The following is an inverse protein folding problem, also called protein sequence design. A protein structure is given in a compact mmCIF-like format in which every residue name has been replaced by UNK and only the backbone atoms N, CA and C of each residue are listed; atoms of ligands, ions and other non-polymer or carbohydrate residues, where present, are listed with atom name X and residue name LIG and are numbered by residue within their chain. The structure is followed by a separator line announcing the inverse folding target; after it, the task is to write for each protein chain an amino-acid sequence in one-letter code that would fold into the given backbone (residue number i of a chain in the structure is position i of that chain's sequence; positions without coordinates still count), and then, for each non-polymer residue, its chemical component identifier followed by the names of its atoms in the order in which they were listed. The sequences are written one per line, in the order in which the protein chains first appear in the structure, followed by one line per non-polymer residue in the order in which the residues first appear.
data_IF_492183249650
#
_entry.id   IF_492183249650
#
_cell.length_a   1.000
_cell.length_b   1.000
_cell.length_c   1.000
_cell.angle_alpha   90.00
_cell.angle_beta   90.00
_cell.angle_gamma   90.00
#
_symmetry.space_group_name_H-M   'P 1'
#
loop_
_entity.id
_entity.type
_entity.pdbx_description
1 polymer ?
#
# COMPACT_ATOMS: atom_id res chain seq x y z
N UNK A 1 -14.46 26.90 -23.42
CA UNK A 1 -14.00 25.56 -23.14
C UNK A 1 -15.20 25.65 -21.96
N UNK A 2 -16.48 24.48 -21.94
CA UNK A 2 -17.21 24.02 -20.65
C UNK A 2 -16.64 22.95 -20.04
N UNK A 3 -16.61 23.81 -18.71
CA UNK A 3 -16.12 22.76 -17.49
C UNK A 3 -17.08 22.15 -16.65
N UNK A 4 -17.42 20.77 -17.52
CA UNK A 4 -17.92 20.11 -16.58
C UNK A 4 -17.32 19.48 -15.01
N UNK A 5 -16.52 20.16 -14.77
CA UNK A 5 -15.91 19.62 -13.50
C UNK A 5 -15.76 20.80 -12.57
N UNK A 6 -15.31 20.79 -11.20
CA UNK A 6 -15.04 21.79 -10.47
C UNK A 6 -13.48 22.48 -11.19
N UNK A 7 -12.76 23.65 -11.06
CA UNK A 7 -11.70 23.61 -11.61
C UNK A 7 -10.41 22.67 -11.15
N UNK A 8 -10.55 23.07 -9.84
CA UNK A 8 -9.23 21.32 -9.64
C UNK A 8 -9.31 19.77 -9.98
N UNK A 9 -10.50 19.55 -10.15
CA UNK A 9 -10.95 18.69 -11.24
C UNK A 9 -10.68 18.58 -12.26
N UNK A 10 -10.77 19.57 -13.19
CA UNK A 10 -11.07 19.33 -14.69
C UNK A 10 -9.67 19.83 -14.82
N UNK A 11 -8.37 20.67 -14.28
CA UNK A 11 -7.22 20.65 -14.74
C UNK A 11 -6.78 19.12 -14.37
N UNK A 12 -6.77 18.27 -13.78
CA UNK A 12 -5.95 16.69 -13.30
C UNK A 12 -6.49 15.87 -14.45
N UNK A 13 -8.37 16.42 -14.54
CA UNK A 13 -8.93 15.14 -15.92
C UNK A 13 -8.50 15.71 -17.12
N UNK A 14 -7.79 16.87 -17.33
CA UNK A 14 -7.22 16.66 -19.18
C UNK A 14 -6.13 17.15 -19.43
N UNK A 15 -5.21 17.10 -17.91
CA UNK A 15 -4.09 16.30 -18.13
C UNK A 15 -3.18 15.87 -16.80
N UNK A 16 -4.06 14.63 -17.04
CA UNK A 16 -3.33 13.43 -15.88
C UNK A 16 -1.56 13.61 -15.56
N UNK A 17 -0.85 13.17 -14.96
CA UNK A 17 0.42 13.57 -14.86
C UNK A 17 0.41 11.73 -14.83
N UNK A 18 0.31 11.11 -14.24
CA UNK A 18 0.29 9.51 -14.26
C UNK A 18 -0.71 8.51 -15.20
N UNK A 19 -1.20 9.17 -15.46
CA UNK A 19 -1.96 7.80 -16.51
C UNK A 19 -1.05 7.10 -17.52
N UNK A 20 -1.49 6.19 -17.74
CA UNK A 20 -0.96 4.65 -18.39
C UNK A 20 -0.84 3.54 -17.45
N UNK A 21 -0.09 2.45 -18.41
CA UNK A 21 0.13 1.37 -18.08
C UNK A 21 1.83 1.77 -17.34
N UNK A 22 1.69 0.95 -16.06
CA UNK A 22 3.39 0.96 -15.76
C UNK A 22 4.05 -0.17 -16.05
N UNK A 23 5.26 -0.51 -16.97
CA UNK A 23 5.44 -1.85 -17.62
C UNK A 23 7.07 -1.85 -16.07
N UNK A 24 6.65 -3.40 -15.90
CA UNK A 24 7.61 -3.62 -14.92
C UNK A 24 6.95 -3.41 -13.41
N UNK A 25 5.69 -3.16 -13.64
CA UNK A 25 4.90 -3.20 -11.70
C UNK A 25 5.39 -4.37 -11.33
N UNK A 26 5.60 -4.22 -10.11
CA UNK A 26 5.85 -5.51 -8.86
C UNK A 26 4.55 -5.44 -8.17
N UNK A 27 3.51 -4.46 -8.37
CA UNK A 27 2.96 -3.89 -7.59
C UNK A 27 1.35 -3.92 -8.22
N UNK A 28 1.00 -4.54 -8.36
CA UNK A 28 -0.48 -4.21 -9.80
C UNK A 28 -1.71 -4.46 -8.80
N UNK A 29 -2.24 -3.70 -8.73
CA UNK A 29 -4.15 -3.08 -8.15
C UNK A 29 -5.43 -3.36 -9.12
N UNK A 30 -6.23 -4.09 -8.99
CA UNK A 30 -7.48 -3.89 -9.95
C UNK A 30 -8.96 -3.74 -8.64
N UNK A 31 -9.36 -2.82 -9.50
CA UNK A 31 -10.92 -2.58 -8.84
C UNK A 31 -12.09 -2.26 -9.69
N UNK A 32 -13.35 -2.43 -9.45
CA UNK A 32 -14.45 -2.09 -10.14
C UNK A 32 -15.50 -2.07 -9.14
N UNK A 33 -16.23 -0.86 -9.80
CA UNK A 33 -17.65 -1.02 -9.06
C UNK A 33 -18.56 -0.69 -9.67
N UNK A 34 -20.47 -1.42 -9.72
CA UNK A 34 -21.00 -1.35 -9.85
C UNK A 34 -22.22 -0.15 -9.69
N UNK A 35 -21.75 0.93 -8.96
CA UNK A 35 -22.09 2.08 -8.74
C UNK A 35 -22.34 2.61 -10.00
N UNK A 36 -21.34 2.63 -10.79
CA UNK A 36 -21.44 3.56 -12.47
C UNK A 36 -20.78 2.71 -13.05
N UNK A 37 -20.24 1.18 -13.06
CA UNK A 37 -18.97 0.69 -13.70
C UNK A 37 -17.87 1.35 -14.07
N UNK A 38 -17.52 2.04 -13.05
CA UNK A 38 -15.92 2.88 -13.42
C UNK A 38 -15.24 1.16 -13.12
N UNK A 39 -14.13 0.89 -13.67
CA UNK A 39 -13.19 -0.16 -13.24
C UNK A 39 -11.78 0.94 -13.13
N UNK A 40 -11.00 0.65 -12.06
CA UNK A 40 -9.48 1.36 -11.86
C UNK A 40 -8.60 0.29 -11.89
N UNK A 41 -7.54 0.34 -12.36
CA UNK A 41 -5.92 -0.71 -12.43
C UNK A 41 -5.02 0.30 -11.80
N UNK A 42 -4.28 -0.11 -10.67
CA UNK A 42 -2.83 1.10 -10.04
C UNK A 42 -2.18 -0.29 -10.48
N UNK A 43 -0.76 0.70 -11.09
CA UNK A 43 0.68 -0.43 -11.24
C UNK A 43 1.55 0.55 -10.09
N UNK A 44 2.44 -0.03 -9.56
CA UNK A 44 3.30 0.73 -8.82
C UNK A 44 4.75 -0.45 -9.23
N UNK A 45 5.83 0.14 -8.65
CA UNK A 45 7.18 -0.36 -8.56
C UNK A 45 7.86 -0.11 -7.66
N UNK A 46 7.72 -1.07 -6.80
CA UNK A 46 8.73 -1.06 -5.28
C UNK A 46 10.28 -1.41 -5.18
N UNK A 47 10.53 -0.63 -4.92
CA UNK A 47 12.24 -1.27 -4.60
C UNK A 47 12.16 -2.60 -4.03
N UNK A 48 12.75 -3.86 -3.43
CA UNK A 48 12.80 -4.44 -2.48
C UNK A 48 13.42 -4.17 -1.37
N UNK A 49 14.54 -3.40 -1.55
CA UNK A 49 15.56 -3.49 -0.19
C UNK A 49 14.61 -2.50 0.62
N UNK A 50 15.02 -1.05 0.08
CA UNK A 50 14.17 0.10 0.29
C UNK A 50 13.32 0.19 0.95
N UNK A 51 12.17 -0.26 0.20
CA UNK A 51 10.51 -0.71 0.27
C UNK A 51 9.64 0.81 -0.18
N UNK A 52 10.72 1.18 -0.98
CA UNK A 52 10.10 2.88 -1.63
C UNK A 52 9.51 2.47 -2.78
N UNK A 53 8.05 3.10 -3.12
CA UNK A 53 7.39 3.15 -4.36
C UNK A 53 7.87 4.33 -5.13
N UNK A 54 8.70 3.84 -5.96
CA UNK A 54 9.62 4.60 -6.63
C UNK A 54 9.14 5.07 -8.38
N UNK A 55 7.87 4.34 -8.43
CA UNK A 55 6.61 5.07 -9.53
C UNK A 55 5.47 4.48 -9.28
N UNK A 56 3.88 4.91 -9.26
CA UNK A 56 2.80 5.26 -10.18
C UNK A 56 2.26 5.74 -10.89
N UNK A 57 1.43 4.44 -11.72
CA UNK A 57 0.36 4.66 -12.81
C UNK A 57 -0.59 4.49 -12.42
N UNK A 58 -1.68 4.91 -13.08
CA UNK A 58 -3.30 4.22 -13.27
C UNK A 58 -3.42 4.30 -14.44
N UNK A 59 -4.84 3.19 -15.30
CA UNK A 59 -5.55 3.46 -15.81
C UNK A 59 -7.02 3.24 -15.40
N UNK A 60 -7.93 4.05 -16.21
CA UNK A 60 -9.21 3.56 -15.95
C UNK A 60 -10.11 4.08 -16.93
N UNK A 61 -11.73 3.60 -17.01
CA UNK A 61 -12.69 4.13 -17.95
C UNK A 61 -13.51 5.05 -17.30
N UNK A 62 -13.20 5.41 -15.68
CA UNK A 62 -14.32 6.43 -15.42
C UNK A 62 -14.07 7.81 -15.19
N UNK A 63 -15.42 8.32 -14.06
CA UNK A 63 -15.60 10.11 -14.77
C UNK A 63 -14.15 11.15 -13.77
N UNK A 64 -14.03 11.99 -14.47
CA UNK A 64 -13.32 13.25 -14.50
C UNK A 64 -12.87 13.25 -12.34
N UNK A 65 -13.78 12.70 -11.82
CA UNK A 65 -12.98 12.45 -10.32
C UNK A 65 -12.55 11.27 -9.83
N UNK A 66 -13.14 10.27 -10.74
CA UNK A 66 -12.01 9.42 -10.42
C UNK A 66 -10.72 9.63 -11.09
N UNK A 67 -10.70 10.27 -12.25
CA UNK A 67 -9.30 10.40 -12.81
C UNK A 67 -8.78 11.22 -12.34
N UNK A 68 -9.08 12.42 -11.83
CA UNK A 68 -8.02 13.20 -10.39
C UNK A 68 -7.64 12.65 -9.94
N UNK A 69 -8.75 11.83 -8.62
CA UNK A 69 -8.32 11.11 -7.85
C UNK A 69 -7.25 10.27 -7.70
N UNK A 70 -7.27 9.46 -8.80
CA UNK A 70 -6.20 8.90 -9.28
C UNK A 70 -4.74 8.81 -9.14
N UNK A 71 -4.82 9.96 -10.51
CA UNK A 71 -3.78 11.06 -10.49
C UNK A 71 -2.87 11.05 -9.12
N UNK A 72 -3.82 12.00 -8.34
CA UNK A 72 -3.06 12.72 -7.39
C UNK A 72 -3.23 11.59 -6.00
N UNK A 73 -3.30 10.66 -6.58
CA UNK A 73 -3.05 9.36 -5.40
C UNK A 73 -2.19 8.38 -5.81
N UNK A 74 -1.41 8.63 -7.46
CA UNK A 74 -0.43 7.84 -7.75
C UNK A 74 0.79 8.89 -7.36
N UNK A 75 0.76 10.79 -7.68
CA UNK A 75 1.86 11.56 -6.95
C UNK A 75 1.89 11.21 -5.24
N UNK A 76 1.04 11.27 -4.70
CA UNK A 76 0.99 11.50 -3.36
C UNK A 76 1.65 9.96 -2.27
N UNK A 77 1.94 8.75 -3.39
CA UNK A 77 2.42 7.85 -3.01
C UNK A 77 3.51 7.14 -3.62
N UNK A 78 4.18 8.06 -4.66
CA UNK A 78 5.66 7.81 -5.26
C UNK A 78 6.58 8.71 -3.72
N UNK A 79 7.97 8.06 -3.99
CA UNK A 79 8.94 8.41 -2.56
C UNK A 79 8.40 7.95 -1.23
N UNK A 80 7.13 7.21 -1.60
CA UNK A 80 6.51 6.71 -0.07
C UNK A 80 7.48 5.35 0.90
N UNK A 81 7.72 5.22 1.86
CA UNK A 81 7.64 3.71 1.88
C UNK A 81 6.29 2.88 2.49
N UNK A 82 6.48 1.24 1.87
CA UNK A 82 5.17 0.83 2.65
C UNK A 82 5.22 0.59 3.88
N UNK A 83 6.53 0.86 4.37
CA UNK A 83 6.55 0.63 5.65
C UNK A 83 6.04 1.98 6.24
N UNK A 84 5.89 3.08 5.86
CA UNK A 84 5.08 4.43 6.64
C UNK A 84 3.64 3.80 6.14
N UNK A 85 3.31 3.26 7.47
CA UNK A 85 1.60 2.93 7.53
C UNK A 85 0.91 4.02 7.83
N UNK A 86 1.29 5.40 8.44
CA UNK A 86 0.85 6.31 8.54
C UNK A 86 0.37 7.47 7.19
N UNK A 87 1.21 7.00 6.37
CA UNK A 87 1.24 7.32 5.02
C UNK A 87 0.56 6.99 4.32
N UNK A 88 0.39 5.92 3.90
CA UNK A 88 -0.56 4.86 3.04
C UNK A 88 -2.02 4.95 4.01
N UNK A 89 -2.29 5.40 4.80
CA UNK A 89 -3.64 5.23 5.70
C UNK A 89 -4.94 5.79 4.93
N UNK A 90 -5.65 5.00 4.25
CA UNK A 90 -6.80 5.37 3.69
C UNK A 90 -7.43 6.51 3.96
N UNK A 91 -7.48 7.05 5.53
CA UNK A 91 -8.50 8.54 5.69
C UNK A 91 -7.04 9.73 5.57
N UNK A 92 -5.51 9.20 5.72
CA UNK A 92 -4.91 10.04 5.70
C UNK A 92 -5.09 10.61 3.93
N UNK A 93 -4.61 9.61 3.74
CA UNK A 93 -4.61 9.71 1.64
C UNK A 93 -6.21 10.53 1.30
N UNK A 94 -7.27 10.02 2.12
CA UNK A 94 -8.21 10.66 1.37
C UNK A 94 -8.51 12.04 1.95
N UNK A 95 -7.84 12.39 3.16
CA UNK A 95 -7.85 13.71 3.07
C UNK A 95 -6.55 14.96 2.75
N UNK A 96 -5.63 14.03 2.35
CA UNK A 96 -4.87 14.70 1.36
C UNK A 96 -5.30 14.92 -0.05
N UNK A 97 -5.95 13.67 -0.54
CA UNK A 97 -6.69 13.92 -1.76
C UNK A 97 -7.88 15.37 -2.11
N UNK A 98 -8.55 15.29 -0.87
CA UNK A 98 -9.43 15.95 -0.52
C UNK A 98 -9.25 17.80 0.06
N UNK A 99 -8.20 17.51 0.23
CA UNK A 99 -7.41 19.16 0.32
C UNK A 99 -6.94 19.61 -1.16
N UNK A 100 -6.21 18.97 -2.61
CA UNK A 100 -5.42 18.67 -3.33
C UNK A 100 -7.30 19.12 -4.39
N UNK A 101 -7.74 18.29 -4.31
CA UNK A 101 -9.24 18.83 -5.31
C UNK A 101 -10.38 19.59 -4.52
N UNK A 102 -10.44 19.21 -3.64
CA UNK A 102 -11.30 19.91 -2.82
C UNK A 102 -12.47 18.67 -2.61
N UNK A 103 -13.65 18.59 -1.66
CA UNK A 103 -14.22 17.92 -0.85
C UNK A 103 -15.24 16.87 -1.88
N UNK A 104 -15.71 15.67 -1.73
CA UNK A 104 -16.40 14.89 -2.85
C UNK A 104 -17.55 15.23 -2.15
N UNK A 105 -18.67 14.90 -3.12
CA UNK A 105 -19.77 15.02 -3.24
C UNK A 105 -20.24 13.44 -2.27
N UNK A 106 -21.74 13.40 -1.58
CA UNK A 106 -22.09 11.99 -1.03
C UNK A 106 -21.97 11.07 -2.20
N UNK A 107 -22.73 11.80 -3.02
CA UNK A 107 -22.62 10.83 -4.43
C UNK A 107 -21.12 10.36 -5.62
N UNK A 108 -20.09 11.35 -5.00
CA UNK A 108 -19.14 10.85 -5.51
C UNK A 108 -18.10 9.95 -4.36
N UNK A 109 -18.10 9.64 -3.47
CA UNK A 109 -17.39 8.79 -2.79
C UNK A 109 -16.90 7.81 -3.16
N UNK A 110 -17.92 6.64 -3.77
CA UNK A 110 -17.43 5.84 -4.56
C UNK A 110 -15.98 6.19 -5.37
N UNK A 111 -16.13 7.00 -5.95
CA UNK A 111 -14.68 7.30 -6.65
C UNK A 111 -13.67 7.25 -5.60
N UNK A 112 -13.72 7.79 -4.49
CA UNK A 112 -12.73 7.73 -3.65
C UNK A 112 -12.38 6.35 -3.51
N UNK A 113 -13.56 5.98 -2.86
CA UNK A 113 -13.66 4.32 -2.24
C UNK A 113 -12.79 3.69 -3.10
N UNK A 114 -13.07 3.41 -4.71
CA UNK A 114 -12.49 3.00 -5.17
C UNK A 114 -11.28 2.97 -5.34
N UNK A 115 -10.28 4.30 -5.39
CA UNK A 115 -9.49 4.37 -5.40
C UNK A 115 -8.47 4.20 -4.39
N UNK A 116 -8.97 4.55 -3.50
CA UNK A 116 -8.23 3.86 -1.85
C UNK A 116 -8.34 2.10 -1.64
N UNK A 117 -9.51 1.52 -1.86
CA UNK A 117 -9.29 -0.19 -2.47
C UNK A 117 -8.50 -0.57 -3.24
N UNK A 118 -7.92 0.13 -4.25
CA UNK A 118 -7.03 -0.53 -5.48
C UNK A 118 -5.73 0.12 -4.76
N UNK A 119 -5.53 0.77 -4.44
CA UNK A 119 -4.07 0.86 -3.78
C UNK A 119 -4.18 -0.45 -3.13
N UNK A 120 -4.91 -0.27 -2.07
CA UNK A 120 -4.83 -1.45 -1.20
C UNK A 120 -4.79 -3.16 -1.39
N UNK A 121 -5.19 -3.25 -2.56
CA UNK A 121 -5.23 -4.90 -3.93
C UNK A 121 -3.55 -4.63 -4.14
N UNK A 122 -3.33 -3.60 -4.59
CA UNK A 122 -1.79 -3.30 -5.19
C UNK A 122 -0.91 -3.59 -4.44
N UNK A 123 -0.81 -3.19 -3.20
CA UNK A 123 0.27 -3.47 -1.77
C UNK A 123 -0.32 -5.05 -1.63
N UNK A 124 -1.50 -5.38 -1.40
CA UNK A 124 -1.64 -6.91 -1.31
C UNK A 124 -1.05 -8.06 -2.33
N UNK A 125 -1.33 -7.55 -3.46
CA UNK A 125 -0.43 -7.93 -4.61
C UNK A 125 0.97 -7.92 -4.70
N UNK A 126 1.79 -6.72 -4.59
CA UNK A 126 3.31 -6.52 -4.10
C UNK A 126 3.37 -7.96 -2.69
N UNK A 127 2.87 -8.26 -1.75
CA UNK A 127 3.01 -8.63 -0.31
C UNK A 127 3.05 -10.61 -1.12
N UNK A 128 1.88 -10.76 -2.12
CA UNK A 128 1.30 -11.83 -2.24
C UNK A 128 3.13 -12.71 -2.92
N UNK A 129 3.50 -11.55 -4.19
CA UNK A 129 4.47 -11.51 -5.06
C UNK A 129 6.03 -11.77 -4.51
N UNK A 130 6.25 -11.53 -3.14
CA UNK A 130 6.98 -11.82 -2.00
C UNK A 130 7.39 -12.82 -1.30
N UNK A 131 6.23 -13.67 -1.28
CA UNK A 131 5.65 -14.74 -0.63
C UNK A 131 6.23 -15.91 -1.96
N UNK A 132 5.48 -15.61 -3.02
CA UNK A 132 5.70 -16.47 -4.60
C UNK A 132 7.72 -16.41 -4.74
N UNK A 133 8.54 -15.21 -4.37
CA UNK A 133 9.26 -15.25 -4.97
C UNK A 133 10.28 -15.64 -3.92
N UNK A 134 9.74 -15.61 -2.75
CA UNK A 134 10.60 -15.95 -1.59
C UNK A 134 11.81 -17.47 -1.70
N UNK A 135 13.07 -17.16 -1.68
CA UNK A 135 13.86 -18.24 -1.87
C UNK A 135 14.60 -19.15 -0.41
N UNK A 136 14.17 -18.15 0.89
CA UNK A 136 14.87 -18.42 1.49
C UNK A 136 14.96 -19.10 2.23
N UNK A 137 15.85 -20.11 3.36
CA UNK A 137 15.88 -21.53 3.91
C UNK A 137 14.45 -21.22 4.91
N UNK A 138 14.56 -20.82 5.76
CA UNK A 138 13.38 -20.12 6.82
C UNK A 138 12.14 -19.66 5.61
N UNK A 139 10.93 -19.59 6.58
CA UNK A 139 9.67 -19.73 6.33
C UNK A 139 9.83 -17.55 6.33
N UNK A 140 9.22 -17.13 5.52
CA UNK A 140 8.94 -15.67 5.39
C UNK A 140 7.71 -15.14 6.16
N UNK A 141 8.15 -14.84 7.34
CA UNK A 141 6.85 -14.40 8.51
C UNK A 141 6.14 -13.19 7.68
N UNK A 142 7.38 -12.30 7.58
CA UNK A 142 6.53 -10.76 7.34
C UNK A 142 6.46 -10.67 5.92
N UNK A 143 5.69 -10.61 4.89
CA UNK A 143 5.52 -10.41 3.72
C UNK A 143 5.49 -8.96 3.45
N UNK A 144 5.39 -8.02 4.32
CA UNK A 144 5.09 -6.57 4.10
C UNK A 144 6.64 -5.93 3.92
N UNK A 145 7.36 -6.14 5.03
CA UNK A 145 8.85 -5.54 5.21
C UNK A 145 9.70 -6.76 4.74
N UNK A 146 9.74 -8.18 4.31
CA UNK A 146 10.55 -9.59 3.79
C UNK A 146 11.12 -10.33 5.18
N UNK A 147 10.62 -9.75 6.09
CA UNK A 147 11.33 -10.39 7.63
C UNK A 147 11.01 -12.24 7.39
N UNK A 148 11.90 -12.67 7.23
CA UNK A 148 11.60 -14.11 7.67
C UNK A 148 11.99 -14.54 9.00
N UNK A 149 11.88 -15.93 9.65
CA UNK A 149 11.78 -16.25 10.63
C UNK A 149 12.96 -16.51 11.08
N UNK A 150 14.26 -16.31 10.52
CA UNK A 150 15.75 -16.96 10.73
C UNK A 150 15.64 -15.20 11.63
N UNK A 151 15.41 -14.29 11.11
CA UNK A 151 15.60 -12.95 10.98
C UNK A 151 14.48 -12.54 12.15
N UNK A 152 13.88 -13.08 12.84
CA UNK A 152 13.23 -12.69 13.85
C UNK A 152 13.76 -13.44 15.14
N UNK A 153 14.38 -14.53 14.71
CA UNK A 153 15.23 -15.23 15.76
C UNK A 153 16.35 -15.27 16.05
N UNK A 154 17.06 -14.35 14.54
CA UNK A 154 18.39 -13.69 15.61
C UNK A 154 18.28 -12.41 16.07
N UNK A 155 16.95 -11.74 15.62
CA UNK A 155 17.12 -10.69 16.52
C UNK A 155 16.53 -10.81 17.99
N UNK A 156 15.73 -11.45 18.40
CA UNK A 156 15.41 -11.76 19.73
C UNK A 156 16.50 -12.24 20.69
N UNK A 157 17.67 -12.99 19.97
CA UNK A 157 18.81 -13.58 20.47
C UNK A 157 19.60 -12.40 20.60
N UNK A 158 19.83 -11.92 20.05
CA UNK A 158 20.91 -10.91 20.04
C UNK A 158 20.36 -9.30 21.05
N UNK A 159 18.93 -8.86 21.20
CA UNK A 159 18.38 -8.31 21.33
C UNK A 159 17.78 -8.44 22.67
N UNK A 160 17.43 -9.60 22.99
CA UNK A 160 16.65 -10.20 24.42
C UNK A 160 15.36 -9.06 24.76
N UNK A 161 14.95 -9.44 22.94
CA UNK A 161 13.36 -8.97 22.73
C UNK A 161 12.57 -10.37 23.71
N UNK A 162 11.37 -9.37 24.01
CA UNK A 162 10.22 -10.10 24.34
C UNK A 162 8.64 -9.60 24.33
N UNK A 163 8.73 -8.55 23.48
CA UNK A 163 7.23 -8.54 22.99
C UNK A 163 7.30 -8.18 21.38
N UNK A 164 6.33 -8.33 20.96
CA UNK A 164 6.39 -8.24 19.56
C UNK A 164 6.44 -6.48 18.64
N UNK A 165 6.07 -5.28 19.77
CA UNK A 165 6.02 -4.21 19.89
C UNK A 165 7.55 -4.05 19.54
N UNK A 166 8.43 -4.77 20.54
CA UNK A 166 10.11 -4.68 20.32
C UNK A 166 10.63 -5.37 19.15
N UNK A 167 10.22 -6.25 18.58
CA UNK A 167 10.57 -7.02 17.45
C UNK A 167 10.25 -5.91 16.41
N UNK A 168 8.50 -5.38 16.42
CA UNK A 168 8.01 -4.23 15.69
C UNK A 168 8.99 -3.33 15.36
N UNK A 169 9.51 -2.67 16.88
CA UNK A 169 10.58 -1.67 16.41
C UNK A 169 11.74 -1.73 15.36
N UNK A 170 12.07 -2.78 15.78
CA UNK A 170 13.43 -3.11 14.81
C UNK A 170 13.35 -3.78 13.60
N UNK A 171 12.81 -4.40 13.06
CA UNK A 171 12.54 -4.87 11.89
C UNK A 171 11.05 -4.58 11.09
N UNK A 172 10.49 -3.70 11.71
CA UNK A 172 8.54 -3.59 11.39
C UNK A 172 8.21 -4.22 11.13
N UNK A 173 8.30 -5.74 11.13
CA UNK A 173 7.31 -7.07 11.31
C UNK A 173 6.33 -6.88 11.96
N UNK A 174 5.02 -6.99 11.74
CA UNK A 174 4.02 -6.74 12.82
C UNK A 174 3.44 -5.25 12.68
N UNK A 175 4.31 -4.74 12.45
CA UNK A 175 3.51 -3.07 12.31
C UNK A 175 2.94 -2.73 11.25
N UNK A 176 3.14 -3.59 9.55
CA UNK A 176 1.84 -3.22 8.41
C UNK A 176 0.43 -3.68 8.89
N UNK A 177 0.42 -4.50 7.94
CA UNK A 177 -1.31 -4.95 7.84
C UNK A 177 -1.32 -6.20 9.51
N UNK A 178 -0.36 -6.62 10.30
CA UNK A 178 -0.51 -6.66 11.55
C UNK A 178 -1.04 -8.48 11.30
N UNK A 179 -0.91 -9.13 10.26
CA UNK A 179 -1.36 -10.86 9.60
C UNK A 179 -0.12 -11.11 10.32
N UNK A 180 1.12 -10.71 10.78
CA UNK A 180 1.93 -11.84 11.43
C UNK A 180 2.39 -11.56 12.81
N UNK A 181 1.56 -10.63 13.37
CA UNK A 181 2.24 -10.94 14.91
C UNK A 181 1.54 -11.64 15.82
N UNK A 182 0.77 -12.72 15.39
CA UNK A 182 0.29 -13.79 16.55
C UNK A 182 1.91 -14.70 15.96
N UNK A 183 2.17 -14.77 14.70
CA UNK A 183 3.30 -16.19 14.59
C UNK A 183 4.54 -15.07 15.13
N UNK A 184 4.83 -14.15 15.50
CA UNK A 184 6.16 -13.28 15.66
C UNK A 184 5.88 -13.39 17.73
N UNK A 185 4.64 -13.61 18.04
CA UNK A 185 4.63 -14.18 19.54
C UNK A 185 4.55 -15.60 19.69
N UNK A 186 4.14 -16.32 18.94
CA UNK A 186 4.38 -17.82 19.06
C UNK A 186 6.27 -17.99 18.72
N UNK A 187 6.80 -17.55 17.93
CA UNK A 187 8.40 -17.53 17.99
C UNK A 187 8.81 -16.75 19.47
N UNK A 188 8.42 -16.17 19.79
CA UNK A 188 8.97 -14.91 21.38
C UNK A 188 8.82 -16.46 22.31
N UNK A 189 7.49 -16.95 22.38
CA UNK A 189 6.64 -17.65 23.50
C UNK A 189 7.88 -19.37 23.23
N UNK A 190 8.38 -19.31 22.08
CA UNK A 190 9.03 -20.66 22.12
C UNK A 190 10.54 -20.11 22.22
N UNK A 191 10.95 -19.35 22.20
CA UNK A 191 12.14 -18.83 22.93
C UNK A 191 12.34 -18.68 24.45
N UNK A 192 11.24 -18.13 24.44
CA UNK A 192 11.29 -18.17 26.16
C UNK A 192 11.19 -19.36 26.71
N UNK A 193 10.49 -20.31 26.56
CA UNK A 193 10.35 -21.76 27.28
C UNK A 193 11.80 -22.54 27.37
N UNK A 194 12.48 -22.17 25.82
CA UNK A 194 14.01 -22.83 25.57
C UNK A 194 15.03 -22.60 26.61
N UNK A 195 14.62 -20.68 26.84
CA UNK A 195 15.55 -20.02 27.57
C UNK A 195 15.49 -20.03 29.16
N UNK A 196 14.34 -20.33 29.39
CA UNK A 196 13.76 -20.39 31.07
C UNK A 196 13.78 -21.67 31.77
#
# INVERSE_FOLDING_TARGET
MVNFYPPKISERFHAPTNAGALLGANAVGKNATFVCGAALRIGMQIEIDSKEILQAKFQTNGCGYLIAAADILSELIEGKKISDSKSLEKKILQSEIENKLGAFSKQRQHCMDLCLETLQNALANFRALRVAEWTGEKALICSCFGVSEETIENLIRINSLETVEEVTKICNAGGGCGSCQFVIQEILDVYQIENS
#
